data_IF_452903116017
#
_entry.id   IF_452903116017
#
_cell.length_a   1.000
_cell.length_b   1.000
_cell.length_c   1.000
_cell.angle_alpha   90.00
_cell.angle_beta   90.00
_cell.angle_gamma   90.00
#
_symmetry.space_group_name_H-M   'P 1'
#
loop_
_entity.id
_entity.type
_entity.pdbx_description
1 polymer ?
#
# COMPACT_ATOMS: atom_id res chain seq x y z
N UNK A 1 19.19 21.44 -20.96
CA UNK A 1 18.40 20.73 -19.88
C UNK A 1 19.21 19.67 -18.98
N UNK A 2 19.41 19.58 -18.54
CA UNK A 2 20.67 18.51 -17.39
C UNK A 2 19.76 18.05 -16.16
N UNK A 3 19.35 16.83 -16.06
CA UNK A 3 19.02 16.25 -15.57
C UNK A 3 20.08 15.62 -14.41
N UNK A 4 20.35 16.20 -13.46
CA UNK A 4 21.19 15.64 -12.35
C UNK A 4 20.77 14.39 -11.36
N UNK A 5 20.92 13.20 -11.43
CA UNK A 5 20.41 12.19 -10.55
C UNK A 5 21.21 11.77 -9.52
N UNK A 6 20.81 12.38 -8.49
CA UNK A 6 21.72 12.13 -7.07
C UNK A 6 21.51 10.90 -7.16
N UNK A 7 22.71 10.19 -6.55
CA UNK A 7 22.87 8.72 -5.86
C UNK A 7 22.97 9.02 -4.36
N UNK A 8 21.91 8.91 -2.93
CA UNK A 8 22.52 9.32 -1.87
C UNK A 8 22.38 7.59 -1.10
N UNK A 9 23.73 7.69 -1.05
CA UNK A 9 24.62 6.26 -0.57
C UNK A 9 24.15 6.38 0.82
N UNK A 10 23.80 4.91 1.12
CA UNK A 10 23.38 4.54 2.61
C UNK A 10 24.68 4.43 3.52
N UNK A 11 24.65 4.95 4.67
CA UNK A 11 25.73 5.07 5.75
C UNK A 11 25.33 4.85 7.04
N UNK A 12 24.59 3.61 7.19
CA UNK A 12 24.22 2.59 8.49
C UNK A 12 25.08 2.14 9.33
N UNK A 13 26.04 3.04 10.52
CA UNK A 13 27.24 2.16 11.15
C UNK A 13 26.56 1.10 11.71
N UNK A 14 26.96 -0.05 12.28
CA UNK A 14 27.13 -1.36 12.93
C UNK A 14 27.02 -0.82 14.29
N UNK A 15 26.34 -1.41 14.87
CA UNK A 15 26.44 -2.69 16.07
C UNK A 15 27.92 -2.45 17.13
N UNK A 16 27.42 -2.31 17.94
CA UNK A 16 28.01 -2.78 19.46
C UNK A 16 27.45 -3.03 20.53
N UNK A 17 27.14 -4.30 20.42
CA UNK A 17 28.09 -5.01 21.75
C UNK A 17 28.07 -4.77 23.07
N UNK A 18 26.84 -4.80 24.00
CA UNK A 18 27.17 -4.77 25.26
C UNK A 18 26.78 -6.75 25.95
N UNK A 19 27.20 -6.81 26.55
CA UNK A 19 27.07 -8.14 27.04
C UNK A 19 26.92 -7.96 28.63
N UNK A 20 26.09 -8.91 29.15
CA UNK A 20 25.79 -9.62 30.38
C UNK A 20 26.63 -9.88 31.79
N UNK A 21 26.07 -9.11 32.35
CA UNK A 21 26.53 -9.42 34.10
C UNK A 21 25.21 -9.44 35.21
N UNK A 22 24.99 -10.13 35.61
CA UNK A 22 24.78 -11.02 36.50
C UNK A 22 23.94 -9.72 38.01
N UNK A 23 23.12 -10.17 37.93
CA UNK A 23 22.12 -10.18 39.18
C UNK A 23 21.37 -11.28 39.84
N UNK A 24 22.37 -12.26 40.95
CA UNK A 24 22.16 -13.37 41.75
C UNK A 24 21.44 -13.03 43.13
N UNK A 25 20.31 -12.93 43.24
CA UNK A 25 19.61 -13.11 44.38
C UNK A 25 18.56 -13.74 44.29
N UNK A 26 18.90 -15.18 45.30
CA UNK A 26 17.99 -16.02 46.17
C UNK A 26 17.07 -15.18 46.88
N UNK A 27 15.92 -15.92 46.74
CA UNK A 27 15.55 -16.49 47.95
C UNK A 27 13.61 -17.77 47.76
N UNK A 28 14.08 -18.27 48.42
CA UNK A 28 12.32 -19.05 49.01
C UNK A 28 11.79 -20.15 47.88
N UNK A 29 12.10 -20.90 48.09
CA UNK A 29 11.82 -22.62 47.60
C UNK A 29 10.58 -22.63 48.75
N UNK A 30 9.32 -21.90 48.98
CA UNK A 30 8.16 -23.26 49.65
C UNK A 30 7.71 -24.17 49.13
N UNK A 31 8.04 -25.26 48.94
CA UNK A 31 7.04 -26.32 49.04
C UNK A 31 5.76 -26.24 48.71
N UNK A 32 5.23 -25.66 47.39
CA UNK A 32 3.72 -26.39 47.41
C UNK A 32 3.36 -26.97 46.18
N UNK A 33 2.35 -28.45 46.47
CA UNK A 33 2.18 -29.67 45.61
C UNK A 33 1.10 -28.73 45.03
N UNK A 34 1.41 -27.98 44.36
CA UNK A 34 -0.09 -27.39 43.35
C UNK A 34 0.04 -27.68 41.87
N UNK A 35 -0.77 -28.86 41.94
CA UNK A 35 -1.10 -29.05 40.05
C UNK A 35 -0.60 -28.83 38.94
N UNK A 36 0.31 -29.89 38.49
CA UNK A 36 1.02 -29.75 37.59
C UNK A 36 0.19 -29.64 36.41
N UNK A 37 -0.48 -28.44 35.81
CA UNK A 37 -1.13 -28.28 34.95
C UNK A 37 -0.21 -28.38 33.38
N UNK A 38 -0.43 -29.34 32.77
CA UNK A 38 0.37 -29.58 31.42
C UNK A 38 -0.32 -28.40 30.52
N UNK A 39 0.34 -27.29 30.77
CA UNK A 39 -0.06 -26.23 29.63
C UNK A 39 0.98 -27.08 28.40
N UNK A 40 -0.42 -27.27 27.83
CA UNK A 40 0.09 -27.50 26.14
C UNK A 40 0.19 -26.24 26.02
N UNK A 41 1.70 -26.06 25.51
CA UNK A 41 1.94 -25.18 24.59
C UNK A 41 1.24 -25.45 23.27
N UNK A 42 0.62 -24.71 23.35
CA UNK A 42 -0.67 -24.99 22.13
C UNK A 42 0.74 -23.70 21.14
N UNK A 43 1.31 -24.86 20.80
CA UNK A 43 1.99 -23.54 19.39
C UNK A 43 1.10 -23.60 18.17
N UNK A 44 0.72 -22.53 18.15
CA UNK A 44 -0.44 -22.12 17.29
C UNK A 44 0.64 -22.53 15.84
N UNK A 45 -0.08 -23.59 15.23
CA UNK A 45 0.41 -23.91 13.68
C UNK A 45 -0.08 -22.95 13.41
N UNK A 46 0.43 -21.63 12.96
CA UNK A 46 0.27 -20.87 11.75
C UNK A 46 0.07 -21.47 10.58
N UNK A 47 -1.17 -21.72 10.86
CA UNK A 47 -2.16 -22.39 9.30
C UNK A 47 -1.25 -21.47 8.42
N UNK A 48 -0.57 -21.54 7.01
CA UNK A 48 -0.19 -20.93 6.00
C UNK A 48 -1.94 -20.87 4.99
N UNK A 49 -2.88 -21.04 5.42
CA UNK A 49 -4.25 -20.72 5.42
C UNK A 49 -4.62 -19.09 6.19
N UNK A 50 -3.58 -18.84 7.13
CA UNK A 50 -4.05 -17.68 7.60
C UNK A 50 -3.73 -16.64 6.38
N UNK A 51 -2.90 -16.67 5.75
CA UNK A 51 -2.57 -15.48 4.83
C UNK A 51 -3.73 -15.42 4.01
N UNK A 52 -4.40 -16.24 3.89
CA UNK A 52 -5.56 -16.40 3.07
C UNK A 52 -7.25 -15.78 3.66
N UNK A 53 -7.14 -15.54 5.04
CA UNK A 53 -8.18 -14.66 5.82
C UNK A 53 -8.24 -13.58 5.21
N UNK A 54 -9.53 -13.20 5.20
CA UNK A 54 -9.79 -11.62 5.03
C UNK A 54 -9.75 -11.16 6.40
N UNK A 55 -9.11 -10.22 6.48
CA UNK A 55 -8.58 -8.87 7.67
C UNK A 55 -9.99 -8.87 8.08
N UNK A 56 -10.40 -8.46 9.48
CA UNK A 56 -11.14 -7.94 10.48
C UNK A 56 -10.86 -6.20 9.86
N UNK A 57 -11.90 -5.52 10.25
CA UNK A 57 -11.88 -4.30 10.25
C UNK A 57 -11.20 -2.99 11.42
N UNK A 58 -11.14 -3.86 12.57
CA UNK A 58 -10.19 -3.55 13.22
C UNK A 58 -8.85 -3.69 13.02
N UNK A 59 -8.26 -4.45 12.44
CA UNK A 59 -7.29 -5.07 11.99
C UNK A 59 -6.29 -4.02 10.79
N UNK A 60 -7.46 -3.71 10.40
CA UNK A 60 -7.49 -2.50 8.98
C UNK A 60 -6.81 -1.59 9.44
N UNK A 61 -7.53 -0.94 10.52
CA UNK A 61 -7.39 0.18 11.26
C UNK A 61 -6.05 0.30 11.75
N UNK A 62 -6.00 -0.84 12.21
CA UNK A 62 -4.26 -0.71 12.93
C UNK A 62 -3.34 -0.92 12.12
N UNK A 63 -2.97 -1.97 11.20
CA UNK A 63 -2.49 -1.76 10.31
C UNK A 63 -2.13 -0.26 9.39
N UNK A 64 -3.14 0.51 9.17
CA UNK A 64 -3.22 1.79 8.72
C UNK A 64 -2.34 3.15 9.47
N UNK A 65 -2.95 2.36 11.04
CA UNK A 65 -2.74 3.35 11.70
C UNK A 65 -3.54 4.45 11.87
N UNK A 66 -5.18 3.98 11.67
CA UNK A 66 -5.75 5.44 11.93
C UNK A 66 -6.75 5.05 13.15
N UNK A 67 -7.02 6.48 13.62
CA UNK A 67 -7.92 6.20 15.21
C UNK A 67 -9.37 5.35 14.81
N UNK A 68 -9.46 4.86 15.62
CA UNK A 68 -11.04 4.21 16.19
C UNK A 68 -12.28 4.91 15.37
N UNK A 69 -12.16 6.27 15.67
CA UNK A 69 -13.27 7.13 15.16
C UNK A 69 -13.81 7.06 13.90
N UNK A 70 -12.78 6.52 13.29
CA UNK A 70 -12.51 6.90 11.52
C UNK A 70 -14.05 5.67 11.18
N UNK A 71 -14.50 5.39 10.45
CA UNK A 71 -15.29 4.77 9.74
C UNK A 71 -14.97 4.50 8.48
N UNK A 72 -14.64 2.96 7.85
CA UNK A 72 -14.00 2.45 6.75
C UNK A 72 -15.68 2.25 5.55
N UNK A 73 -15.42 3.41 4.28
CA UNK A 73 -16.08 3.64 3.59
C UNK A 73 -16.23 3.11 2.10
N UNK A 74 -14.54 2.95 1.96
CA UNK A 74 -14.67 2.26 0.64
C UNK A 74 -13.37 1.11 0.82
N UNK A 75 -13.54 -0.09 0.79
CA UNK A 75 -12.92 -0.80 0.64
C UNK A 75 -12.25 -1.59 -0.86
N UNK A 76 -11.40 -1.29 -1.53
CA UNK A 76 -10.49 -2.24 -2.78
C UNK A 76 -10.98 -3.41 -2.48
N UNK A 77 -11.75 -4.66 -2.84
CA UNK A 77 -11.59 -5.75 -3.20
C UNK A 77 -9.86 -6.48 -3.74
N UNK A 78 -9.49 -5.57 -4.53
CA UNK A 78 -8.57 -5.88 -5.32
C UNK A 78 -6.96 -5.67 -4.29
N UNK A 79 -6.98 -5.45 -3.58
CA UNK A 79 -5.97 -5.23 -2.35
C UNK A 79 -4.83 -6.57 -2.46
N UNK A 80 -5.20 -7.25 -2.41
CA UNK A 80 -3.95 -8.53 -2.60
C UNK A 80 -3.75 -8.18 -4.32
N UNK A 81 -4.62 -8.04 -5.45
CA UNK A 81 -3.98 -8.40 -6.54
C UNK A 81 -3.15 -7.19 -7.25
N UNK A 82 -3.49 -6.25 -6.37
CA UNK A 82 -2.72 -4.51 -6.62
C UNK A 82 -0.90 -5.04 -5.79
N UNK A 83 -0.98 -5.83 -4.65
CA UNK A 83 -0.15 -6.13 -4.22
C UNK A 83 0.81 -7.04 -4.82
N UNK A 84 0.14 -8.38 -5.09
CA UNK A 84 1.19 -9.12 -5.85
C UNK A 84 1.63 -8.71 -7.65
N UNK A 85 0.67 -7.26 -7.75
CA UNK A 85 1.41 -6.83 -9.16
C UNK A 85 2.59 -6.12 -8.83
N UNK A 86 2.48 -5.53 -8.00
CA UNK A 86 3.72 -4.26 -7.77
C UNK A 86 4.66 -5.02 -7.34
N UNK A 87 4.82 -6.58 -6.55
CA UNK A 87 5.41 -6.98 -6.51
C UNK A 87 6.32 -7.90 -7.63
N UNK A 88 5.43 -8.55 -8.39
CA UNK A 88 6.11 -8.87 -9.47
C UNK A 88 6.75 -7.93 -10.45
N UNK A 89 5.92 -6.69 -10.88
CA UNK A 89 6.39 -5.59 -11.73
C UNK A 89 8.01 -5.33 -11.15
N UNK A 90 8.03 -5.15 -9.55
CA UNK A 90 9.36 -5.05 -8.80
C UNK A 90 10.14 -5.60 -9.02
N UNK A 91 9.65 -7.09 -8.78
CA UNK A 91 10.89 -8.12 -9.30
C UNK A 91 11.41 -8.23 -10.90
N UNK A 92 10.53 -7.94 -11.54
CA UNK A 92 10.77 -7.75 -12.99
C UNK A 92 11.84 -7.06 -13.64
N UNK A 93 11.62 -5.78 -13.11
CA UNK A 93 12.36 -4.27 -12.65
C UNK A 93 13.61 -4.78 -12.77
N UNK A 94 13.73 -5.02 -11.45
CA UNK A 94 15.24 -5.49 -10.83
C UNK A 94 16.10 -6.57 -11.80
N UNK A 95 15.27 -7.87 -12.07
CA UNK A 95 15.44 -8.61 -13.15
C UNK A 95 16.09 -8.46 -14.60
N UNK A 96 15.29 -7.04 -15.04
CA UNK A 96 15.95 -6.71 -16.37
C UNK A 96 17.12 -5.82 -15.91
N UNK A 97 16.88 -4.64 -14.59
CA UNK A 97 18.24 -4.38 -14.05
C UNK A 97 19.27 -4.83 -14.48
N UNK A 98 19.45 -5.97 -13.22
CA UNK A 98 20.64 -7.11 -13.07
C UNK A 98 21.08 -7.55 -14.67
N UNK A 99 20.37 -7.95 -15.47
CA UNK A 99 20.65 -8.86 -16.32
C UNK A 99 21.06 -7.54 -17.40
N UNK A 100 21.11 -6.33 -17.50
CA UNK A 100 21.44 -5.38 -17.89
C UNK A 100 22.93 -4.41 -17.65
N UNK A 101 23.28 -4.77 -16.64
CA UNK A 101 24.33 -4.30 -15.31
C UNK A 101 25.22 -5.79 -15.70
N UNK A 102 24.96 -6.58 -15.59
CA UNK A 102 25.90 -8.05 -16.20
C UNK A 102 26.02 -7.70 -17.68
N UNK A 103 25.41 -7.71 -18.65
CA UNK A 103 25.62 -7.81 -19.51
C UNK A 103 26.64 -6.49 -20.28
N UNK A 104 26.61 -5.31 -19.35
CA UNK A 104 27.12 -4.18 -19.82
C UNK A 104 28.55 -4.28 -19.20
N UNK A 105 28.85 -4.82 -18.29
CA UNK A 105 30.18 -5.15 -17.87
C UNK A 105 31.29 -6.33 -18.43
N UNK A 106 30.19 -7.33 -18.99
CA UNK A 106 30.84 -8.32 -20.15
C UNK A 106 31.61 -7.45 -21.45
N UNK A 107 30.48 -6.56 -21.96
CA UNK A 107 31.12 -5.54 -23.03
C UNK A 107 31.90 -5.14 -22.83
N UNK A 108 32.18 -4.16 -21.34
CA UNK A 108 33.53 -3.32 -21.33
C UNK A 108 34.37 -4.56 -21.08
N UNK A 109 34.01 -5.45 -20.81
CA UNK A 109 35.88 -6.10 -20.37
C UNK A 109 36.35 -6.92 -21.43
N UNK A 110 35.81 -6.57 -22.57
CA UNK A 110 36.25 -6.82 -24.04
C UNK A 110 36.11 -8.21 -24.21
N UNK A 111 35.33 -9.25 -23.72
CA UNK A 111 35.16 -10.81 -24.20
C UNK A 111 33.76 -10.87 -24.77
N UNK A 112 33.62 -10.24 -26.22
CA UNK A 112 32.70 -9.57 -27.03
C UNK A 112 32.73 -11.46 -28.01
N UNK A 113 33.14 -12.79 -28.03
CA UNK A 113 33.22 -13.70 -28.55
C UNK A 113 32.40 -14.31 -28.58
N UNK A 114 31.39 -13.95 -26.91
CA UNK A 114 30.58 -15.28 -26.47
C UNK A 114 29.05 -14.54 -25.95
N UNK A 115 28.83 -13.41 -26.43
CA UNK A 115 27.68 -12.36 -26.56
C UNK A 115 26.66 -12.98 -27.58
N UNK A 116 25.21 -13.50 -26.77
CA UNK A 116 24.25 -13.62 -28.17
C UNK A 116 23.78 -13.01 -28.85
N UNK A 117 24.00 -13.04 -30.08
CA UNK A 117 23.50 -12.26 -30.64
C UNK A 117 22.09 -12.09 -30.93
N UNK A 118 21.88 -10.95 -29.60
CA UNK A 118 20.39 -10.25 -29.65
C UNK A 118 19.55 -10.14 -30.87
N UNK A 119 18.47 -10.51 -31.25
CA UNK A 119 18.32 -10.00 -32.35
C UNK A 119 17.51 -8.64 -31.93
N UNK A 120 17.42 -7.63 -33.48
CA UNK A 120 17.06 -6.43 -33.20
C UNK A 120 15.38 -6.46 -32.39
N UNK A 121 14.48 -7.79 -32.96
CA UNK A 121 13.61 -7.95 -32.20
C UNK A 121 13.02 -8.01 -30.95
N UNK A 122 14.29 -8.69 -30.01
CA UNK A 122 14.41 -8.73 -28.70
C UNK A 122 14.34 -7.52 -28.20
N UNK A 123 14.80 -6.56 -28.52
CA UNK A 123 14.80 -4.84 -28.20
C UNK A 123 13.23 -4.18 -28.12
N UNK A 124 12.07 -4.33 -29.65
CA UNK A 124 11.54 -4.38 -29.33
C UNK A 124 10.05 -5.21 -28.23
N UNK A 125 11.00 -5.99 -28.19
CA UNK A 125 9.92 -7.31 -26.78
C UNK A 125 9.93 -6.44 -25.57
N UNK A 126 11.47 -5.80 -24.94
CA UNK A 126 11.87 -5.63 -23.77
C UNK A 126 11.42 -4.32 -23.31
N UNK A 127 11.40 -3.25 -24.52
CA UNK A 127 10.84 -1.51 -24.46
C UNK A 127 9.27 -2.14 -24.76
N UNK A 128 8.55 -3.05 -25.50
CA UNK A 128 7.24 -3.60 -24.68
C UNK A 128 6.62 -4.02 -23.10
N UNK A 129 7.17 -4.71 -22.90
CA UNK A 129 7.01 -5.18 -21.73
C UNK A 129 7.44 -3.58 -20.20
N UNK A 130 8.84 -3.44 -20.85
CA UNK A 130 8.93 -2.04 -19.41
C UNK A 130 7.83 -0.84 -19.83
N UNK A 131 7.32 -1.14 -21.03
CA UNK A 131 5.88 -0.12 -21.01
C UNK A 131 4.99 -0.91 -20.84
N UNK A 132 5.12 -1.74 -20.60
CA UNK A 132 3.32 -2.59 -19.79
C UNK A 132 3.78 -2.43 -18.40
N UNK A 133 4.91 -2.89 -17.55
CA UNK A 133 5.31 -2.49 -16.71
C UNK A 133 4.58 -1.04 -15.89
N UNK A 134 5.45 0.11 -16.77
CA UNK A 134 5.19 1.33 -16.36
C UNK A 134 3.93 1.79 -16.39
N UNK A 135 2.86 1.24 -17.21
CA UNK A 135 1.59 1.30 -17.06
C UNK A 135 0.74 0.57 -15.89
N UNK A 136 1.10 -0.75 -15.51
CA UNK A 136 0.62 -1.00 -14.23
C UNK A 136 0.89 -0.09 -13.25
N UNK A 137 1.91 0.20 -13.27
CA UNK A 137 2.35 1.16 -11.80
C UNK A 137 2.11 2.36 -12.01
N UNK A 138 1.30 2.88 -13.16
CA UNK A 138 0.74 4.48 -12.94
C UNK A 138 -0.84 3.85 -12.71
N UNK A 139 -0.81 2.38 -12.91
CA UNK A 139 -2.37 2.39 -12.22
C UNK A 139 -3.08 1.70 -11.20
N UNK A 140 -2.02 1.06 -10.43
CA UNK A 140 -1.66 0.92 -9.11
C UNK A 140 -1.47 2.06 -8.46
N UNK A 141 -0.60 3.14 -8.47
CA UNK A 141 -0.74 4.53 -7.56
C UNK A 141 -1.80 5.31 -7.76
N UNK A 142 -2.83 5.14 -8.79
CA UNK A 142 -4.14 6.08 -8.71
C UNK A 142 -4.90 5.61 -8.45
N UNK A 143 -5.01 4.18 -7.89
CA UNK A 143 -5.67 3.16 -7.62
C UNK A 143 -5.99 3.09 -5.91
N UNK A 144 -6.85 3.90 -4.86
CA UNK A 144 -6.74 3.50 -3.30
C UNK A 144 -7.11 2.58 -3.22
N UNK A 145 -6.68 1.81 -1.97
CA UNK A 145 -6.90 0.81 -1.54
C UNK A 145 -7.87 0.75 -0.03
N UNK A 146 -8.18 2.31 0.24
CA UNK A 146 -9.35 2.12 1.47
C UNK A 146 -9.08 3.90 1.34
N UNK A 147 -10.39 4.21 1.87
CA UNK A 147 -10.96 5.35 2.26
C UNK A 147 -11.96 5.32 3.66
N UNK A 148 -11.84 5.89 4.75
CA UNK A 148 -11.99 6.13 5.69
C UNK A 148 -12.45 7.49 5.81
N UNK A 149 -13.59 7.43 6.82
CA UNK A 149 -14.64 8.82 6.72
C UNK A 149 -14.43 8.85 8.43
N UNK A 150 -14.50 10.03 8.71
CA UNK A 150 -14.45 10.75 10.03
C UNK A 150 -15.94 11.72 9.97
N UNK A 151 -16.42 11.51 10.45
CA UNK A 151 -18.21 12.57 10.44
C UNK A 151 -17.74 13.54 11.16
N UNK A 152 -17.53 13.82 12.53
CA UNK A 152 -17.67 14.59 13.16
C UNK A 152 -16.91 16.07 12.19
N UNK A 153 -15.66 16.00 11.55
CA UNK A 153 -15.28 16.69 10.85
C UNK A 153 -15.04 16.75 9.72
N UNK A 154 -16.00 16.03 8.63
CA UNK A 154 -16.74 15.87 7.47
C UNK A 154 -14.75 15.11 6.36
N UNK A 155 -13.90 14.75 7.41
CA UNK A 155 -12.74 14.74 6.69
C UNK A 155 -12.68 12.78 6.67
N UNK A 156 -11.86 12.92 5.40
CA UNK A 156 -11.82 11.65 4.44
C UNK A 156 -9.91 11.38 4.78
N UNK A 157 -9.49 10.25 4.79
CA UNK A 157 -8.29 9.52 4.55
C UNK A 157 -8.78 9.04 3.76
N UNK A 158 -7.97 8.99 2.74
CA UNK A 158 -7.45 8.01 1.84
C UNK A 158 -6.13 7.15 1.53
N UNK A 159 -6.10 6.01 1.68
CA UNK A 159 -4.57 5.52 1.70
C UNK A 159 -4.89 4.29 0.54
N UNK A 160 -3.58 4.75 -0.31
CA UNK A 160 -2.89 4.32 -1.63
C UNK A 160 -1.39 3.54 -1.24
N UNK A 161 -1.31 2.75 -1.89
CA UNK A 161 0.41 2.16 -2.25
C UNK A 161 1.09 3.65 -2.60
N UNK A 162 2.32 3.58 -1.61
CA UNK A 162 3.55 4.15 -2.14
C UNK A 162 4.81 4.02 -3.34
N UNK A 163 5.44 4.74 -3.88
CA UNK A 163 6.13 3.99 -4.89
C UNK A 163 7.35 2.59 -4.61
N UNK A 164 7.44 2.31 -3.33
CA UNK A 164 7.59 0.98 -3.13
C UNK A 164 7.06 -0.05 -2.60
N UNK A 165 6.87 -1.32 -2.78
CA UNK A 165 6.61 -2.27 -2.08
C UNK A 165 6.41 -2.28 -0.69
N UNK A 166 4.98 -2.53 -0.10
CA UNK A 166 4.61 -2.49 1.19
C UNK A 166 4.60 -0.95 1.54
N UNK A 167 5.21 -0.09 0.49
CA UNK A 167 4.85 1.34 1.79
C UNK A 167 3.52 1.82 1.09
N UNK A 168 2.97 2.37 2.26
CA UNK A 168 1.76 3.28 2.24
C UNK A 168 1.80 4.62 1.98
N UNK A 169 0.59 5.55 1.09
CA UNK A 169 0.51 6.84 1.23
C UNK A 169 -0.82 7.00 1.65
N UNK A 170 -0.94 8.42 2.57
CA UNK A 170 -2.08 8.46 3.18
C UNK A 170 -2.47 9.96 2.42
N UNK A 171 -3.47 10.59 1.97
CA UNK A 171 -4.22 11.61 1.34
C UNK A 171 -5.24 12.02 2.20
N UNK A 172 -4.98 13.00 2.97
CA UNK A 172 -6.23 13.93 3.59
C UNK A 172 -7.20 14.72 2.19
N UNK A 173 -8.51 14.52 2.26
CA UNK A 173 -9.77 15.70 1.48
C UNK A 173 -10.59 15.28 2.32
N UNK A 174 -11.23 16.82 2.35
CA UNK A 174 -12.98 17.06 2.84
C UNK A 174 -13.43 16.97 1.78
N UNK A 175 -14.94 16.07 2.22
CA UNK A 175 -16.32 16.10 1.63
C UNK A 175 -16.45 17.20 0.27
N UNK A 176 -16.88 17.02 -0.83
CA UNK A 176 -17.16 17.87 -1.97
C UNK A 176 -15.37 18.47 -2.39
N UNK A 177 -14.25 18.01 -2.45
CA UNK A 177 -13.27 18.06 -2.93
C UNK A 177 -12.95 17.05 -4.06
N UNK A 178 -13.84 15.72 -4.16
CA UNK A 178 -13.34 15.05 -5.12
C UNK A 178 -14.41 15.03 -6.70
N UNK A 179 -13.68 15.47 -7.39
CA UNK A 179 -14.70 15.78 -8.92
C UNK A 179 -13.98 14.68 -9.80
N UNK A 180 -15.83 14.71 -10.28
CA UNK A 180 -15.54 13.38 -11.36
C UNK A 180 -14.96 14.27 -12.93
N UNK A 181 -14.32 13.22 -13.56
CA UNK A 181 -13.22 13.89 -14.32
C UNK A 181 -14.55 13.37 -16.05
N UNK A 182 -14.39 14.64 -16.74
CA UNK A 182 -14.76 14.65 -17.87
C UNK A 182 -14.39 13.14 -18.59
N UNK A 183 -15.81 12.97 -19.01
CA UNK A 183 -15.02 11.39 -20.23
C UNK A 183 -14.20 12.11 -21.51
N UNK A 184 -13.30 11.63 -21.00
CA UNK A 184 -11.87 12.37 -22.63
C UNK A 184 -11.13 11.17 -22.91
N UNK A 185 -10.66 10.51 -23.94
CA UNK A 185 -9.80 9.47 -24.01
C UNK A 185 -10.02 8.37 -23.79
N UNK A 186 -9.07 7.14 -24.65
CA UNK A 186 -9.11 5.93 -24.67
C UNK A 186 -8.88 4.75 -23.73
N UNK A 187 -8.79 5.65 -22.73
CA UNK A 187 -8.76 4.78 -21.42
C UNK A 187 -9.47 4.10 -21.26
N UNK A 188 -9.91 2.83 -20.95
CA UNK A 188 -10.85 2.07 -20.20
C UNK A 188 -11.66 2.01 -19.19
N UNK A 189 -11.06 2.67 -18.38
CA UNK A 189 -11.49 3.48 -16.44
C UNK A 189 -11.95 4.71 -16.60
N UNK A 190 -12.31 5.66 -17.78
CA UNK A 190 -12.90 6.51 -18.05
C UNK A 190 -13.89 7.45 -16.97
N UNK A 191 -14.66 6.21 -17.22
CA UNK A 191 -16.09 6.34 -16.26
C UNK A 191 -15.56 6.65 -14.42
N UNK A 192 -14.74 5.49 -14.16
CA UNK A 192 -14.07 5.46 -12.85
C UNK A 192 -12.88 6.82 -12.24
N UNK A 193 -12.67 7.56 -13.15
CA UNK A 193 -11.65 8.52 -12.59
C UNK A 193 -12.38 9.83 -12.34
N UNK A 194 -11.72 10.30 -11.17
CA UNK A 194 -11.76 11.22 -10.27
C UNK A 194 -10.60 11.99 -10.23
N UNK A 195 -10.80 13.40 -9.48
CA UNK A 195 -10.07 14.42 -9.34
C UNK A 195 -10.00 15.30 -8.16
N UNK A 196 -8.69 14.67 -6.94
CA UNK A 196 -8.87 15.54 -5.72
C UNK A 196 -8.60 16.91 -6.26
N UNK A 197 -9.17 17.77 -5.78
CA UNK A 197 -8.32 19.41 -5.76
C UNK A 197 -7.68 20.16 -6.83
N UNK A 198 -7.82 19.27 -8.09
CA UNK A 198 -7.51 19.82 -9.04
C UNK A 198 -5.74 19.64 -9.00
N UNK A 199 -5.80 18.18 -8.40
CA UNK A 199 -3.87 17.88 -8.16
C UNK A 199 -3.62 16.31 -8.51
N UNK A 200 -4.52 15.37 -8.34
CA UNK A 200 -4.27 13.73 -8.31
C UNK A 200 -5.74 13.23 -8.57
N UNK A 201 -5.03 12.60 -9.92
CA UNK A 201 -6.34 11.83 -10.96
C UNK A 201 -6.25 10.28 -9.75
N UNK A 202 -7.02 9.69 -9.40
CA UNK A 202 -7.79 8.86 -8.92
C UNK A 202 -8.85 7.61 -9.39
N UNK A 203 -8.48 6.70 -9.12
CA UNK A 203 -9.60 5.63 -9.73
C UNK A 203 -10.28 5.01 -8.70
N UNK A 204 -11.73 5.71 -8.65
CA UNK A 204 -13.07 5.11 -7.92
C UNK A 204 -13.79 3.91 -8.26
N UNK A 205 -13.58 2.98 -7.74
CA UNK A 205 -15.12 1.94 -8.36
C UNK A 205 -16.20 1.90 -7.48
N UNK A 206 -17.46 2.28 -7.58
CA UNK A 206 -18.69 2.21 -7.05
C UNK A 206 -19.13 1.04 -6.43
N UNK A 207 -18.59 0.52 -6.81
CA UNK A 207 -18.84 -1.46 -6.19
C UNK A 207 -17.96 -1.30 -4.89
N UNK A 208 -16.92 -0.99 -4.44
CA UNK A 208 -16.26 -1.21 -3.87
C UNK A 208 -17.11 -0.13 -2.57
N UNK A 209 -17.50 0.86 -2.67
CA UNK A 209 -18.28 0.91 -1.09
C UNK A 209 -18.84 0.41 -0.57
N UNK A 210 -19.25 1.04 1.00
CA UNK A 210 -19.92 0.32 1.76
C UNK A 210 -21.21 0.28 1.66
N UNK A 211 -22.13 1.93 1.01
CA UNK A 211 -23.09 2.46 0.36
C UNK A 211 -22.89 3.03 -0.84
N UNK A 212 -23.65 2.35 -2.36
CA UNK A 212 -23.43 4.04 -3.10
C UNK A 212 -23.68 4.67 -2.83
N UNK A 213 -24.71 5.46 -2.27
CA UNK A 213 -24.97 6.89 -1.79
C UNK A 213 -23.38 7.46 -1.31
N UNK A 214 -22.57 6.72 -0.65
CA UNK A 214 -21.18 7.41 -0.11
C UNK A 214 -19.98 8.16 -1.04
N UNK A 215 -20.60 7.62 -2.57
CA UNK A 215 -19.88 8.44 -2.86
C UNK A 215 -20.54 9.67 -3.23
N UNK A 216 -21.87 9.93 -3.64
CA UNK A 216 -22.25 11.26 -3.72
C UNK A 216 -21.85 11.82 -2.80
N UNK A 217 -22.13 11.50 -1.68
CA UNK A 217 -21.75 12.06 0.11
C UNK A 217 -20.04 12.41 -0.13
N UNK A 218 -18.98 11.44 -0.97
CA UNK A 218 -17.79 12.21 -0.78
C UNK A 218 -17.35 13.06 -1.94
N UNK A 219 -18.05 13.34 -3.10
CA UNK A 219 -18.12 14.34 -4.05
C UNK A 219 -19.55 15.57 -3.47
N UNK A 220 -19.68 15.49 -2.36
CA UNK A 220 -20.46 16.69 -1.57
C UNK A 220 -21.81 17.02 -2.24
N UNK A 221 -22.40 16.03 -3.25
CA UNK A 221 -23.79 16.41 -3.88
C UNK A 221 -24.70 16.07 -2.66
N UNK A 222 -24.61 14.96 -2.03
CA UNK A 222 -25.20 14.68 -0.75
C UNK A 222 -25.18 14.49 0.36
N UNK A 223 -25.97 15.30 1.55
CA UNK A 223 -25.28 15.03 2.93
C UNK A 223 -26.02 13.81 3.41
N UNK A 224 -24.61 13.68 3.99
CA UNK A 224 -24.44 12.31 5.04
C UNK A 224 -25.50 11.85 6.00
N UNK A 225 -26.51 10.59 5.32
CA UNK A 225 -28.05 10.57 6.44
C UNK A 225 -27.56 10.14 8.02
N UNK A 226 -25.62 9.97 8.00
CA UNK A 226 -25.44 9.24 10.07
C UNK A 226 -24.55 10.53 10.24
N UNK A 227 -24.23 11.56 9.60
CA UNK A 227 -23.93 13.05 10.11
C UNK A 227 -24.79 13.18 11.53
N UNK A 228 -24.22 12.86 12.85
CA UNK A 228 -25.21 13.17 14.03
C UNK A 228 -25.44 14.92 14.14
N UNK A 229 -26.60 14.82 13.71
CA UNK A 229 -27.39 16.28 14.52
C UNK A 229 -27.25 16.92 15.73
N UNK A 230 -25.91 16.85 16.09
CA UNK A 230 -25.84 17.35 17.73
C UNK A 230 -25.61 18.91 17.89
N UNK A 231 -25.96 20.17 16.86
CA UNK A 231 -25.48 21.53 16.71
C UNK A 231 -26.37 22.39 17.09
N UNK A 232 -27.61 21.86 17.47
CA UNK A 232 -29.21 22.92 17.61
C UNK A 232 -29.15 23.07 19.08
N UNK A 233 -28.65 22.66 20.14
CA UNK A 233 -29.24 22.80 21.22
C UNK A 233 -27.92 23.77 22.61
N UNK A 234 -27.33 24.15 21.99
CA UNK A 234 -26.10 25.41 22.75
C UNK A 234 -26.08 26.63 22.77
N UNK A 235 -27.36 27.21 22.22
CA UNK A 235 -27.77 28.78 21.94
C UNK A 235 -29.01 28.86 23.07
N UNK A 236 -29.12 28.85 24.02
CA UNK A 236 -29.88 29.45 25.61
C UNK A 236 -28.60 30.24 26.50
#
# INVERSE_FOLDING_TARGET
MLYVVGTCFARSSLLLKQPIRLLSTIKNQRNIPFLRRRTLEVTSRRSLFSLFRRPKKEELKIKDNVPDEYMLIYRNRMDRYLMYTQLITSASAAFIVIYTTIKVDYLTRGDTSQLPVVSTEAYFYMAAFVTAIVILQIMMYRTPLRIYYLPQQKKYTMIFYGSYPFSYRRVFCKGGEVVKLPVTGVSPWKECMYEIKNKQKIILLDDYFRRPGDLFVLMGEQEDPDADHNDDNNDI
#
